data_IF_864973924969
#
_entry.id   IF_864973924969
#
_cell.length_a   1.000
_cell.length_b   1.000
_cell.length_c   1.000
_cell.angle_alpha   90.00
_cell.angle_beta   90.00
_cell.angle_gamma   90.00
#
_symmetry.space_group_name_H-M   'P 1'
#
loop_
_entity.id
_entity.type
_entity.pdbx_description
1 polymer ?
#
# COMPACT_ATOMS: atom_id res chain seq x y z
N UNK A 1 25.04 -31.21 -35.56
CA UNK A 1 25.14 -30.12 -34.21
C UNK A 1 24.35 -29.37 -34.07
N UNK A 2 23.70 -29.04 -35.17
CA UNK A 2 22.84 -27.59 -35.22
C UNK A 2 21.19 -27.63 -35.06
N UNK A 3 20.70 -28.38 -34.49
CA UNK A 3 19.21 -29.06 -34.34
C UNK A 3 18.96 -28.04 -32.68
N UNK A 4 19.94 -28.65 -31.88
CA UNK A 4 19.98 -28.44 -30.73
C UNK A 4 19.97 -26.82 -30.03
N UNK A 5 20.50 -26.06 -30.88
CA UNK A 5 19.99 -24.47 -30.66
C UNK A 5 18.76 -23.77 -30.82
N UNK A 6 18.42 -24.67 -31.86
CA UNK A 6 16.96 -23.89 -32.32
C UNK A 6 16.04 -24.54 -31.03
N UNK A 7 16.10 -25.34 -30.84
CA UNK A 7 14.98 -25.56 -29.14
C UNK A 7 15.07 -25.40 -28.40
N UNK A 8 16.21 -24.95 -27.54
CA UNK A 8 16.59 -23.62 -26.55
C UNK A 8 16.36 -22.73 -26.94
N UNK A 9 15.93 -22.43 -28.14
CA UNK A 9 16.12 -20.28 -28.24
C UNK A 9 14.14 -20.38 -28.53
N UNK A 10 13.59 -21.57 -28.53
CA UNK A 10 12.37 -21.57 -28.10
C UNK A 10 11.51 -22.17 -26.89
N UNK A 11 12.45 -22.40 -25.98
CA UNK A 11 12.21 -22.74 -24.80
C UNK A 11 12.03 -21.37 -23.58
N UNK A 12 12.93 -20.62 -24.22
CA UNK A 12 13.41 -19.00 -23.33
C UNK A 12 12.26 -18.34 -23.78
N UNK A 13 11.29 -18.38 -24.54
CA UNK A 13 9.78 -17.50 -24.43
C UNK A 13 8.86 -17.53 -24.08
N UNK A 14 8.54 -18.47 -23.00
CA UNK A 14 7.50 -18.91 -22.28
C UNK A 14 7.25 -18.87 -20.94
N UNK A 15 8.98 -18.22 -20.22
CA UNK A 15 9.07 -17.59 -18.92
C UNK A 15 8.52 -16.66 -18.70
N UNK A 16 8.02 -15.09 -19.61
CA UNK A 16 7.93 -14.24 -19.11
C UNK A 16 6.28 -14.43 -18.06
N UNK A 17 6.98 -13.99 -17.13
CA UNK A 17 6.44 -13.07 -16.18
C UNK A 17 4.76 -13.14 -16.14
N UNK A 18 4.43 -14.58 -15.57
CA UNK A 18 3.02 -13.83 -15.05
C UNK A 18 3.24 -13.42 -14.13
N UNK A 19 3.05 -12.25 -13.86
CA UNK A 19 3.20 -11.62 -12.27
C UNK A 19 1.86 -11.76 -11.83
N UNK A 20 1.34 -12.80 -10.68
CA UNK A 20 0.81 -13.06 -10.27
C UNK A 20 0.43 -11.61 -9.26
N UNK A 21 -0.45 -11.00 -9.81
CA UNK A 21 -0.78 -9.61 -9.02
C UNK A 21 -1.80 -10.76 -7.55
N UNK A 22 -0.98 -11.13 -6.22
CA UNK A 22 -1.68 -11.76 -5.39
C UNK A 22 -2.79 -10.33 -5.07
N UNK A 23 -4.22 -10.55 -5.47
CA UNK A 23 -4.38 -9.52 -4.16
C UNK A 23 -4.53 -9.97 -2.92
N UNK A 24 -3.56 -9.16 -2.44
CA UNK A 24 -2.94 -9.35 -0.70
C UNK A 24 -4.59 -8.51 -0.34
N UNK A 25 -5.14 -9.17 0.39
CA UNK A 25 -6.16 -9.20 1.28
C UNK A 25 -5.76 -8.06 2.31
N UNK A 26 -5.72 -6.66 1.74
CA UNK A 26 -5.21 -5.76 2.49
C UNK A 26 -6.56 -5.50 3.71
N UNK A 27 -5.96 -5.48 4.81
CA UNK A 27 -7.39 -5.72 5.77
C UNK A 27 -6.81 -4.05 6.86
N UNK A 28 -7.23 -4.25 7.63
CA UNK A 28 -7.02 -2.77 8.81
C UNK A 28 -5.85 -3.31 9.45
N UNK A 29 -5.23 -4.09 9.91
CA UNK A 29 -4.52 -4.71 10.40
C UNK A 29 -3.03 -4.75 9.60
N UNK A 30 -3.08 -4.88 8.49
CA UNK A 30 -1.81 -4.66 7.84
C UNK A 30 -1.56 -3.48 7.29
N UNK A 31 -2.73 -2.73 6.78
CA UNK A 31 -2.43 -1.08 6.61
C UNK A 31 -1.85 -0.62 8.07
N UNK A 32 -2.69 -0.89 9.18
CA UNK A 32 -2.08 -0.24 10.50
C UNK A 32 -0.01 -0.43 10.70
N UNK A 33 0.15 -1.90 10.82
CA UNK A 33 1.65 -1.81 10.53
C UNK A 33 2.49 -1.35 9.49
N UNK A 34 1.72 -1.50 8.24
CA UNK A 34 2.63 -0.71 7.50
C UNK A 34 2.61 0.72 7.91
N UNK A 35 1.67 1.33 7.82
CA UNK A 35 1.70 2.67 8.68
C UNK A 35 2.60 3.25 9.70
N UNK A 36 2.66 2.37 10.59
CA UNK A 36 3.32 2.68 11.56
C UNK A 36 5.21 2.43 11.48
N UNK A 37 5.37 1.03 10.36
CA UNK A 37 6.63 1.14 9.74
C UNK A 37 6.94 2.86 9.44
N UNK A 38 6.25 2.86 8.49
CA UNK A 38 6.27 4.46 7.85
C UNK A 38 6.70 5.85 8.69
N UNK A 39 5.93 6.10 9.84
CA UNK A 39 5.99 6.51 11.15
C UNK A 39 6.99 6.14 11.89
N UNK A 40 7.86 5.26 11.88
CA UNK A 40 9.06 5.22 12.75
C UNK A 40 10.31 5.35 11.80
N UNK A 41 10.37 5.61 9.84
CA UNK A 41 11.69 5.60 9.24
C UNK A 41 11.07 7.18 9.23
N UNK A 42 10.58 8.06 10.35
CA UNK A 42 10.16 9.26 9.80
C UNK A 42 9.11 9.48 8.58
N UNK A 43 8.83 8.57 7.58
CA UNK A 43 7.76 8.96 6.57
C UNK A 43 6.34 9.26 7.07
N UNK A 44 6.32 10.53 7.69
CA UNK A 44 5.36 10.82 8.33
C UNK A 44 3.83 11.04 7.10
N UNK A 45 4.30 11.82 6.20
CA UNK A 45 3.23 11.60 5.28
C UNK A 45 2.76 10.01 4.92
N UNK A 46 3.02 9.16 4.47
CA UNK A 46 3.11 8.14 3.90
C UNK A 46 1.99 7.55 5.36
N UNK A 47 3.25 7.34 6.63
CA UNK A 47 1.77 6.67 7.84
C UNK A 47 0.25 7.19 7.59
N UNK A 48 0.40 8.75 7.72
CA UNK A 48 -0.97 9.71 7.70
C UNK A 48 -1.63 9.36 6.90
N UNK A 49 -1.16 8.62 5.43
CA UNK A 49 -2.01 8.47 4.58
C UNK A 49 -2.62 7.50 4.72
N UNK A 50 -1.65 5.94 5.51
CA UNK A 50 -2.20 4.70 5.77
C UNK A 50 -3.23 4.71 7.04
N UNK A 51 -2.80 5.71 8.03
CA UNK A 51 -3.87 5.53 8.89
C UNK A 51 -5.72 6.71 8.16
N UNK A 52 -5.23 7.30 7.59
CA UNK A 52 -6.45 7.94 7.22
C UNK A 52 -7.01 6.92 6.07
N UNK A 53 -6.74 5.78 5.30
CA UNK A 53 -7.42 4.89 4.70
C UNK A 53 -8.06 3.88 5.63
N UNK A 54 -7.37 3.76 6.80
CA UNK A 54 -8.11 2.86 7.58
C UNK A 54 -9.19 2.95 8.82
N UNK A 55 -9.41 5.06 8.77
CA UNK A 55 -10.66 5.59 9.08
C UNK A 55 -11.68 5.35 8.03
N UNK A 56 -11.10 5.49 6.91
CA UNK A 56 -12.34 5.82 5.77
C UNK A 56 -12.64 4.12 5.35
N UNK A 57 -11.66 3.00 5.05
CA UNK A 57 -12.03 2.25 4.63
C UNK A 57 -12.62 0.84 6.07
N UNK A 58 -12.63 1.19 7.01
CA UNK A 58 -12.21 0.43 8.29
C UNK A 58 -12.80 1.12 9.77
N UNK A 59 -13.78 1.63 9.29
CA UNK A 59 -14.21 2.69 10.82
C UNK A 59 -14.38 1.91 11.95
N UNK A 60 -15.27 0.53 11.82
CA UNK A 60 -15.39 -0.15 12.66
C UNK A 60 -14.20 -0.77 13.36
N UNK A 61 -13.34 -1.33 12.63
CA UNK A 61 -11.64 -2.10 13.11
C UNK A 61 -11.48 -1.55 14.75
N UNK A 62 -10.73 -2.71 15.30
CA UNK A 62 -10.03 -2.65 16.47
C UNK A 62 -8.93 -1.47 16.20
N UNK A 63 -8.40 -1.14 14.95
CA UNK A 63 -7.23 -0.60 14.81
C UNK A 63 -8.13 1.15 13.87
N UNK A 64 -9.51 1.27 14.17
CA UNK A 64 -9.55 2.49 13.37
C UNK A 64 -9.15 3.89 14.70
N UNK A 65 -9.81 3.58 15.82
CA UNK A 65 -9.18 3.90 17.20
C UNK A 65 -7.69 4.77 16.76
N UNK A 66 -7.41 3.59 17.33
CA UNK A 66 -5.19 3.88 16.82
C UNK A 66 -4.81 4.63 16.12
N UNK A 67 -5.40 4.49 14.73
CA UNK A 67 -5.41 4.98 13.89
C UNK A 67 -5.64 6.89 13.36
N UNK A 68 -6.64 6.73 14.13
CA UNK A 68 -6.95 8.00 14.65
C UNK A 68 -6.23 9.09 15.47
N UNK A 69 -6.13 8.31 16.79
CA UNK A 69 -4.79 8.94 17.67
C UNK A 69 -3.44 9.10 16.77
N UNK A 70 -3.09 8.42 16.31
CA UNK A 70 -1.66 8.56 15.68
C UNK A 70 -1.49 9.64 14.63
N UNK A 71 -2.84 9.49 13.50
CA UNK A 71 -2.86 11.11 13.04
C UNK A 71 -2.84 12.03 12.97
N UNK A 72 -4.12 12.51 14.41
CA UNK A 72 -3.90 13.60 15.69
C UNK A 72 -2.47 14.13 16.19
N UNK A 73 -1.71 12.41 16.15
CA UNK A 73 -0.28 12.62 17.03
C UNK A 73 0.57 13.64 15.52
N UNK A 74 0.29 12.89 14.62
CA UNK A 74 1.51 13.29 13.25
C UNK A 74 0.87 14.76 12.73
N UNK A 75 -0.59 15.10 12.55
CA UNK A 75 -0.86 16.35 12.08
C UNK A 75 -0.34 17.63 13.72
N UNK A 76 -0.26 17.35 14.68
CA UNK A 76 0.70 18.10 15.78
C UNK A 76 1.71 18.29 15.51
N UNK A 77 2.77 17.68 14.89
CA UNK A 77 3.99 17.47 14.96
C UNK A 77 4.24 17.71 13.78
N UNK A 78 3.63 18.02 12.66
CA UNK A 78 3.97 18.36 11.40
C UNK A 78 3.07 19.56 10.95
N UNK A 79 3.10 20.95 10.66
CA UNK A 79 2.71 21.94 10.65
C UNK A 79 2.38 22.56 8.98
N UNK A 80 2.83 21.25 8.14
CA UNK A 80 3.01 21.17 7.12
C UNK A 80 1.96 19.58 6.75
N UNK A 81 1.55 19.02 7.33
CA UNK A 81 0.78 17.85 6.88
C UNK A 81 -0.58 18.00 7.18
N UNK A 82 -1.24 19.16 7.58
CA UNK A 82 -2.59 19.42 6.91
C UNK A 82 -2.73 19.76 5.67
N UNK A 83 -1.66 20.77 4.81
CA UNK A 83 -1.65 21.14 3.81
C UNK A 83 -1.24 19.39 2.55
N UNK A 84 -0.58 18.80 2.60
CA UNK A 84 0.18 17.72 2.78
C UNK A 84 -1.32 16.74 2.47
N UNK A 85 -2.18 16.28 3.32
CA UNK A 85 -3.34 15.83 3.26
C UNK A 85 -4.54 16.45 2.30
N UNK A 86 -4.28 17.77 2.35
CA UNK A 86 -5.50 18.40 1.18
C UNK A 86 -5.02 17.88 -0.46
N UNK A 87 -3.43 17.92 -0.24
CA UNK A 87 -2.82 17.91 -1.88
C UNK A 87 -3.20 16.49 -2.37
N UNK A 88 -3.57 15.62 -1.81
CA UNK A 88 -3.66 14.12 -2.05
C UNK A 88 -5.10 13.70 -2.28
N UNK A 89 -4.65 13.54 -4.28
CA UNK A 89 -5.76 12.62 -5.00
C UNK A 89 -5.96 11.19 -3.96
N UNK A 90 -6.81 10.21 -4.37
CA UNK A 90 -7.11 9.34 -3.64
C UNK A 90 -5.82 8.25 -4.12
N UNK A 91 -5.14 7.99 -2.91
CA UNK A 91 -4.37 6.77 -3.62
C UNK A 91 -4.45 5.54 -3.93
N UNK A 92 -3.76 5.00 -5.23
CA UNK A 92 -4.28 3.99 -5.71
C UNK A 92 -4.07 2.61 -4.68
N UNK A 93 -3.45 2.55 -3.82
CA UNK A 93 -3.49 1.47 -2.19
C UNK A 93 -4.87 0.81 -2.65
N UNK A 94 -6.19 1.33 -3.11
CA UNK A 94 -7.40 0.99 -3.18
C UNK A 94 -7.79 0.58 -4.85
N UNK A 95 -7.14 0.77 -5.85
CA UNK A 95 -6.97 0.75 -7.28
C UNK A 95 -7.06 -0.55 -7.94
N UNK A 96 -6.25 -1.61 -7.20
CA UNK A 96 -5.98 -2.83 -7.39
C UNK A 96 -6.78 -3.99 -7.11
N UNK A 97 -7.61 -3.78 -6.80
CA UNK A 97 -9.15 -5.09 -6.66
C UNK A 97 -10.21 -4.01 -7.00
N UNK A 98 -10.54 -4.00 -7.74
CA UNK A 98 -12.22 -4.15 -8.34
C UNK A 98 -12.51 -5.12 -8.53
N UNK A 99 -13.29 -6.13 -7.40
CA UNK A 99 -13.87 -7.36 -7.15
C UNK A 99 -15.34 -6.87 -7.94
N UNK A 100 -15.54 -7.74 -8.95
CA UNK A 100 -16.76 -8.12 -9.99
C UNK A 100 -17.39 -9.30 -9.53
#
# INVERSE_FOLDING_TARGET
MKWFLLVLLLLTAAAGFYSRIECFNVNAEHLFSESLQHETHGAYYAAALGYKVILEKYPGSFRAEDASLRLNKIRRFTADAENILKQTRPLPLAAACKTN
#
